data_IF_374596007144
#
_entry.id   IF_374596007144
#
_cell.length_a   1.000
_cell.length_b   1.000
_cell.length_c   1.000
_cell.angle_alpha   90.00
_cell.angle_beta   90.00
_cell.angle_gamma   90.00
#
_symmetry.space_group_name_H-M   'P 1'
#
loop_
_entity.id
_entity.type
_entity.pdbx_description
1 polymer ?
#
# COMPACT_ATOMS: atom_id res chain seq x y z
N UNK A 1 -14.34 -6.13 -30.64
CA UNK A 1 -13.04 -6.46 -29.77
C UNK A 1 -13.92 -7.36 -28.35
N UNK A 2 -13.70 -8.06 -28.32
CA UNK A 2 -14.25 -8.44 -26.30
C UNK A 2 -13.01 -7.09 -25.65
N UNK A 3 -13.76 -7.10 -23.92
CA UNK A 3 -13.11 -5.51 -23.26
C UNK A 3 -11.89 -6.61 -22.85
N UNK A 4 -10.37 -5.76 -22.97
CA UNK A 4 -9.34 -6.56 -22.34
C UNK A 4 -10.00 -5.77 -20.97
N UNK A 5 -9.41 -6.95 -20.27
CA UNK A 5 -9.45 -7.09 -18.84
C UNK A 5 -8.36 -7.12 -17.63
N UNK A 6 -8.34 -6.73 -16.78
CA UNK A 6 -7.30 -7.18 -15.70
C UNK A 6 -7.68 -8.31 -14.85
N UNK A 7 -6.15 -8.46 -13.97
CA UNK A 7 -6.36 -9.25 -12.65
C UNK A 7 -5.90 -8.44 -11.73
N UNK A 8 -6.44 -8.46 -10.75
CA UNK A 8 -5.82 -7.62 -9.58
C UNK A 8 -5.65 -8.21 -8.76
N UNK A 9 -4.33 -8.24 -7.94
CA UNK A 9 -4.26 -8.86 -6.76
C UNK A 9 -3.79 -7.82 -5.63
N UNK A 10 -4.02 -7.47 -4.64
CA UNK A 10 -3.60 -6.82 -3.32
C UNK A 10 -3.24 -8.12 -2.36
N UNK A 11 -2.01 -7.68 -2.06
CA UNK A 11 -1.15 -8.77 -1.36
C UNK A 11 -0.56 -7.85 -0.17
N UNK A 12 -0.95 -8.84 1.38
CA UNK A 12 0.04 -8.53 2.40
C UNK A 12 0.85 -9.33 2.93
N UNK A 13 1.48 -9.25 3.68
CA UNK A 13 3.19 -10.18 4.07
C UNK A 13 2.46 -11.14 4.62
N UNK A 14 1.31 -11.39 5.12
CA UNK A 14 0.99 -12.52 5.46
C UNK A 14 0.10 -13.64 4.44
N UNK A 15 -0.73 -12.54 3.51
CA UNK A 15 -1.91 -13.36 2.77
C UNK A 15 -2.26 -12.44 1.89
N UNK A 16 -3.12 -12.97 0.86
CA UNK A 16 -3.63 -12.59 -0.30
C UNK A 16 -4.98 -11.96 0.39
N UNK A 17 -5.00 -10.10 0.14
CA UNK A 17 -6.26 -9.57 0.49
C UNK A 17 -7.51 -9.61 -0.73
N UNK A 18 -6.79 -9.35 -1.69
CA UNK A 18 -7.96 -9.32 -2.62
C UNK A 18 -7.67 -10.21 -3.70
N UNK A 19 -8.18 -11.07 -4.68
CA UNK A 19 -7.73 -11.60 -5.79
C UNK A 19 -8.95 -11.17 -6.77
N UNK A 20 -9.03 -10.60 -7.82
CA UNK A 20 -10.57 -10.04 -8.19
C UNK A 20 -9.91 -10.12 -9.84
N UNK A 21 -10.70 -10.58 -10.84
CA UNK A 21 -10.57 -11.17 -12.38
C UNK A 21 -11.36 -10.19 -12.90
N UNK A 22 -11.01 -9.42 -14.02
CA UNK A 22 -12.20 -9.13 -14.84
C UNK A 22 -12.45 -7.44 -14.62
N UNK A 23 -11.46 -7.17 -14.25
CA UNK A 23 -11.24 -5.18 -13.88
C UNK A 23 -11.01 -4.96 -14.92
N UNK A 24 -12.00 -3.55 -15.02
CA UNK A 24 -12.16 -3.01 -15.97
C UNK A 24 -11.41 -1.53 -16.08
N UNK A 25 -10.90 -1.06 -14.28
CA UNK A 25 -10.68 -0.16 -14.13
C UNK A 25 -9.89 0.14 -12.64
N UNK A 26 -9.06 0.73 -12.62
CA UNK A 26 -8.16 0.83 -11.30
C UNK A 26 -7.67 1.67 -10.62
N UNK A 27 -7.70 2.92 -9.53
CA UNK A 27 -7.70 4.18 -9.29
C UNK A 27 -6.94 3.56 -8.00
N UNK A 28 -5.35 4.06 -7.98
CA UNK A 28 -4.96 4.33 -6.07
C UNK A 28 -4.21 5.46 -5.97
N UNK A 29 -4.04 5.73 -4.64
CA UNK A 29 -2.99 6.92 -4.53
C UNK A 29 -1.70 6.65 -4.17
N UNK A 30 -0.94 7.60 -5.38
CA UNK A 30 0.19 7.86 -4.85
C UNK A 30 1.38 9.34 -4.06
N UNK A 31 2.49 8.88 -3.99
CA UNK A 31 2.98 10.11 -3.54
C UNK A 31 2.66 11.47 -4.44
N UNK A 32 2.43 11.83 -6.04
CA UNK A 32 2.02 12.50 -6.59
C UNK A 32 0.92 12.63 -7.16
N UNK A 33 -0.25 11.94 -6.67
CA UNK A 33 -1.50 12.45 -6.44
C UNK A 33 -2.48 10.76 -6.81
N UNK A 34 -3.39 11.12 -7.56
CA UNK A 34 -4.25 9.65 -8.04
C UNK A 34 -3.50 9.24 -9.00
N UNK A 35 -3.63 7.84 -9.28
CA UNK A 35 -2.83 7.33 -10.48
C UNK A 35 -3.91 6.32 -10.95
N UNK A 36 -4.43 6.17 -12.14
CA UNK A 36 -5.47 5.94 -12.94
C UNK A 36 -4.84 4.52 -13.78
N UNK A 37 -5.50 3.52 -13.73
CA UNK A 37 -4.84 2.38 -14.64
C UNK A 37 -5.86 1.95 -15.43
N UNK A 38 -5.34 1.45 -16.75
CA UNK A 38 -6.73 1.17 -17.70
C UNK A 38 -6.35 0.19 -18.45
N UNK A 39 -6.87 -1.18 -18.91
CA UNK A 39 -5.71 -2.17 -19.73
C UNK A 39 -5.48 -2.06 -20.73
N UNK A 40 -4.37 -2.49 -20.88
CA UNK A 40 -3.33 -2.20 -21.82
C UNK A 40 -2.77 -0.73 -22.12
N UNK A 41 -2.78 -0.29 -20.45
CA UNK A 41 -1.92 0.72 -19.82
C UNK A 41 -0.35 -0.21 -20.38
N UNK A 42 1.00 0.58 -20.39
CA UNK A 42 2.13 -0.01 -20.36
C UNK A 42 2.78 -0.71 -18.97
N UNK A 43 3.66 -1.41 -19.08
CA UNK A 43 3.96 -1.80 -17.49
C UNK A 43 4.67 -1.12 -17.08
N UNK A 44 4.73 -0.64 -15.80
CA UNK A 44 4.67 0.28 -14.76
C UNK A 44 4.85 -0.24 -13.10
N UNK A 45 5.73 0.53 -12.67
CA UNK A 45 6.13 0.06 -11.12
C UNK A 45 5.39 1.88 -10.51
N UNK A 46 4.73 1.67 -9.33
CA UNK A 46 4.09 3.12 -9.15
C UNK A 46 4.34 3.09 -7.20
N UNK A 47 5.24 3.92 -6.78
CA UNK A 47 4.84 3.96 -4.83
C UNK A 47 3.60 4.44 -4.81
N UNK A 48 2.86 3.73 -3.44
CA UNK A 48 1.57 4.32 -3.33
C UNK A 48 1.70 4.62 -2.01
N UNK A 49 1.08 5.87 -1.87
CA UNK A 49 0.87 6.62 -0.78
C UNK A 49 -0.42 5.68 -0.18
N UNK A 50 -1.11 5.91 1.69
CA UNK A 50 -1.98 5.45 1.98
C UNK A 50 -3.39 5.97 1.94
N UNK A 51 -4.17 5.27 1.60
CA UNK A 51 -5.11 5.88 0.80
C UNK A 51 -6.37 5.04 0.58
N UNK A 52 -7.22 5.51 -0.66
CA UNK A 52 -7.87 4.83 -0.97
C UNK A 52 -7.63 3.93 -2.00
N UNK A 53 -7.76 2.66 -2.34
CA UNK A 53 -7.76 1.64 -3.88
C UNK A 53 -8.86 1.26 -4.42
N UNK A 54 -9.19 2.08 -5.60
CA UNK A 54 -10.80 1.75 -6.01
C UNK A 54 -9.94 1.41 -7.08
N UNK A 55 -11.35 -0.15 -7.72
CA UNK A 55 -11.54 -0.94 -8.83
C UNK A 55 -12.76 -1.20 -9.11
N UNK A 56 -13.15 -1.25 -10.75
CA UNK A 56 -14.07 -1.72 -11.53
C UNK A 56 -14.37 -3.07 -11.74
N UNK A 57 -14.73 -3.98 -11.43
CA UNK A 57 -14.93 -4.94 -12.05
C UNK A 57 -16.05 -5.45 -12.79
N UNK A 58 -15.93 -5.97 -13.66
CA UNK A 58 -17.06 -6.27 -15.17
C UNK A 58 -18.48 -6.94 -14.24
N UNK A 59 -18.45 -7.30 -12.75
CA UNK A 59 -19.37 -7.52 -11.97
C UNK A 59 -19.47 -7.49 -10.95
N UNK A 60 -20.87 -6.17 -10.17
CA UNK A 60 -20.23 -5.79 -8.66
C UNK A 60 -19.27 -4.59 -8.76
N UNK A 61 -19.85 -3.95 -9.65
CA UNK A 61 -19.61 -2.12 -9.26
C UNK A 61 -18.25 -2.09 -9.13
N UNK A 62 -18.50 -0.89 -8.45
CA UNK A 62 -17.38 -0.09 -7.87
C UNK A 62 -16.79 -0.45 -6.40
N UNK A 63 -15.37 -0.96 -6.29
CA UNK A 63 -15.13 -1.53 -5.36
C UNK A 63 -14.06 -0.42 -4.43
N UNK A 64 -14.30 -0.45 -3.22
CA UNK A 64 -13.20 0.42 -2.62
C UNK A 64 -12.41 -0.30 -1.45
N UNK A 65 -10.94 0.24 -1.08
CA UNK A 65 -10.39 -0.38 -0.46
C UNK A 65 -9.50 0.25 0.26
N UNK A 66 -9.53 0.74 1.60
CA UNK A 66 -8.02 1.61 2.49
C UNK A 66 -7.13 0.21 1.91
N UNK A 67 -5.97 1.29 1.61
CA UNK A 67 -4.41 0.31 1.51
C UNK A 67 -3.70 1.71 1.93
N UNK A 68 -2.30 0.78 2.70
CA UNK A 68 -1.36 1.49 3.63
C UNK A 68 0.03 1.95 2.24
N UNK A 69 0.71 2.17 3.03
CA UNK A 69 1.75 2.56 1.87
C UNK A 69 2.57 1.41 1.46
N UNK A 70 3.05 1.11 -0.04
CA UNK A 70 3.48 -0.02 -0.78
C UNK A 70 3.40 0.20 -1.92
N UNK A 71 3.83 -0.44 -2.88
CA UNK A 71 4.31 -0.57 -4.12
C UNK A 71 3.30 -1.46 -5.31
N UNK A 72 2.51 -0.56 -6.18
CA UNK A 72 1.94 -0.98 -7.77
C UNK A 72 2.73 -1.47 -8.49
N UNK A 73 3.07 -3.09 -8.94
CA UNK A 73 3.33 -2.83 -10.46
C UNK A 73 2.30 -3.85 -11.16
N UNK A 74 2.33 -2.81 -12.44
CA UNK A 74 1.40 -3.48 -14.13
C UNK A 74 2.34 -3.99 -14.79
N UNK A 75 1.95 -5.26 -15.04
CA UNK A 75 2.60 -6.49 -15.69
C UNK A 75 1.90 -6.82 -16.91
N UNK A 76 1.76 -6.83 -18.53
CA UNK A 76 0.85 -7.15 -19.21
C UNK A 76 -0.94 -6.92 -18.34
N UNK A 77 -1.49 -8.11 -18.03
CA UNK A 77 -3.37 -7.61 -17.90
C UNK A 77 -2.80 -7.96 -16.58
N UNK A 78 -1.57 -7.99 -15.76
CA UNK A 78 -1.72 -8.55 -13.96
C UNK A 78 -1.17 -6.85 -13.43
N UNK A 79 -2.51 -6.86 -12.36
CA UNK A 79 -1.77 -5.35 -11.38
C UNK A 79 -1.39 -5.92 -10.06
N UNK A 80 -0.47 -5.90 -9.40
CA UNK A 80 0.04 -6.58 -8.22
C UNK A 80 -0.04 -5.54 -7.31
N UNK A 81 -0.38 -5.50 -5.76
CA UNK A 81 -0.26 -4.00 -5.34
C UNK A 81 0.26 -5.29 -4.06
N UNK A 82 1.24 -4.53 -3.34
CA UNK A 82 1.68 -5.09 -2.09
C UNK A 82 1.86 -4.22 -0.87
N UNK A 83 0.92 -4.14 -0.07
CA UNK A 83 1.35 -3.25 1.09
C UNK A 83 1.51 -4.00 2.58
N UNK A 84 1.78 -3.14 2.98
CA UNK A 84 1.28 -3.73 4.56
C UNK A 84 0.22 -4.03 5.05
N UNK A 85 -0.82 -2.87 5.20
CA UNK A 85 -2.52 -3.46 5.64
C UNK A 85 -2.73 -2.94 4.33
N UNK A 86 -4.45 -3.60 4.70
CA UNK A 86 -5.29 -3.35 3.80
C UNK A 86 -6.61 -3.35 4.60
N UNK A 87 -7.56 -2.74 4.27
CA UNK A 87 -9.21 -2.42 4.80
C UNK A 87 -9.76 -2.86 3.85
N UNK A 88 -11.32 -3.32 3.71
CA UNK A 88 -11.79 -3.97 2.42
C UNK A 88 -13.53 -3.40 3.05
N UNK A 89 -13.70 -2.67 2.28
CA UNK A 89 -15.81 -2.54 2.92
C UNK A 89 -16.31 -1.31 1.72
N UNK A 90 -17.67 -1.50 1.98
CA UNK A 90 -18.81 -1.04 1.32
C UNK A 90 -19.18 0.54 2.06
N UNK A 91 -18.42 1.31 2.73
CA UNK A 91 -18.59 2.18 3.68
C UNK A 91 -17.57 3.02 3.07
N UNK A 92 -17.22 4.27 2.23
CA UNK A 92 -16.34 5.46 2.07
C UNK A 92 -15.65 6.08 3.38
N UNK A 93 -17.09 6.58 4.14
CA UNK A 93 -16.51 7.28 5.16
C UNK A 93 -15.63 6.32 6.06
N UNK A 94 -15.93 5.05 6.82
CA UNK A 94 -15.33 4.63 7.54
C UNK A 94 -13.91 3.91 7.46
N UNK A 95 -13.49 3.72 5.89
CA UNK A 95 -12.79 3.24 5.01
C UNK A 95 -11.48 4.67 5.30
N UNK A 96 -11.88 6.02 4.87
CA UNK A 96 -11.52 7.38 4.99
C UNK A 96 -10.87 7.38 6.86
N UNK A 97 -11.56 6.85 7.70
CA UNK A 97 -11.25 7.20 9.28
C UNK A 97 -10.25 5.83 9.36
N UNK A 98 -10.34 4.57 8.85
CA UNK A 98 -9.17 3.76 8.77
C UNK A 98 -7.80 4.27 8.64
N UNK A 99 -7.86 4.58 7.14
CA UNK A 99 -6.38 5.70 6.88
C UNK A 99 -6.15 6.63 7.76
N UNK A 100 -6.78 7.40 8.23
CA UNK A 100 -6.65 8.15 8.81
C UNK A 100 -5.77 7.70 10.43
N UNK A 101 -6.44 6.49 10.74
CA UNK A 101 -6.34 6.42 12.14
C UNK A 101 -5.66 5.65 12.18
N UNK A 102 -5.13 4.03 11.44
CA UNK A 102 -5.01 3.05 11.83
C UNK A 102 -3.37 3.64 10.51
N UNK A 103 -3.28 3.52 9.69
CA UNK A 103 -2.24 4.16 8.75
C UNK A 103 -1.26 5.46 9.28
N UNK A 104 -1.80 6.43 9.16
CA UNK A 104 -0.99 7.65 9.97
C UNK A 104 -0.14 7.52 10.84
N UNK A 105 -1.10 6.73 12.31
CA UNK A 105 -0.82 6.73 13.45
C UNK A 105 -0.32 5.63 14.00
N UNK A 106 -0.17 4.50 12.85
CA UNK A 106 0.63 3.36 12.97
C UNK A 106 2.24 3.98 12.82
N UNK A 107 2.66 4.47 11.64
CA UNK A 107 3.88 5.26 10.72
C UNK A 107 4.78 6.04 12.10
N UNK A 108 3.87 6.80 12.13
CA UNK A 108 4.83 7.86 13.27
C UNK A 108 4.58 7.38 14.92
N UNK A 109 4.35 6.06 15.31
CA UNK A 109 4.65 5.60 16.37
C UNK A 109 5.67 4.85 16.06
N UNK A 110 5.53 3.91 15.00
CA UNK A 110 6.67 3.08 14.77
C UNK A 110 8.12 3.51 14.67
N UNK A 111 7.62 5.01 13.93
CA UNK A 111 9.61 5.90 13.74
C UNK A 111 9.77 6.26 14.92
N UNK A 112 9.20 6.53 15.58
CA UNK A 112 9.27 7.37 17.16
C UNK A 112 10.45 5.92 18.01
N UNK A 113 9.66 4.78 17.85
CA UNK A 113 10.20 3.66 18.87
C UNK A 113 11.41 3.15 18.23
N UNK A 114 11.62 3.31 16.60
CA UNK A 114 12.96 2.77 15.96
C UNK A 114 14.34 3.98 16.26
N UNK A 115 13.62 5.04 15.94
CA UNK A 115 14.45 6.19 16.28
C UNK A 115 15.28 6.27 17.71
N UNK A 116 14.37 5.91 18.79
CA UNK A 116 15.23 5.74 20.80
C UNK A 116 15.58 4.24 20.58
N UNK A 117 15.05 3.28 19.86
CA UNK A 117 16.10 2.23 19.83
C UNK A 117 17.59 2.83 18.95
N UNK A 118 17.49 3.18 17.59
CA UNK A 118 18.95 3.15 17.10
C UNK A 118 19.79 4.24 17.66
N UNK A 119 18.90 5.50 18.71
CA UNK A 119 19.63 6.19 19.64
C UNK A 119 20.11 5.58 20.67
N UNK A 120 19.84 4.80 21.35
CA UNK A 120 20.31 3.75 22.66
C UNK A 120 21.25 2.80 21.43
N UNK A 121 21.26 2.02 20.98
CA UNK A 121 22.40 1.47 20.43
C UNK A 121 23.59 2.34 19.74
N UNK A 122 23.58 3.59 19.35
CA UNK A 122 24.74 3.95 18.87
C UNK A 122 25.25 4.59 20.00
N UNK A 123 24.59 5.52 21.55
CA UNK A 123 25.10 5.88 22.27
C UNK A 123 25.47 4.41 23.10
N UNK A 124 25.28 3.13 23.23
CA UNK A 124 26.02 2.28 23.67
C UNK A 124 27.58 2.02 23.11
N UNK A 125 27.51 1.62 21.35
CA UNK A 125 28.50 1.70 21.49
C UNK A 125 29.65 2.93 21.26
N UNK A 126 29.29 4.12 21.28
CA UNK A 126 29.85 5.09 21.53
C UNK A 126 30.65 4.79 23.01
N UNK A 127 30.09 4.68 23.97
CA UNK A 127 30.39 5.03 25.31
C UNK A 127 31.34 3.03 25.40
N UNK A 128 30.74 2.04 24.78
CA UNK A 128 31.70 1.05 24.69
C UNK A 128 33.24 1.32 24.19
N UNK A 129 33.35 2.28 23.25
CA UNK A 129 34.65 2.50 22.16
C UNK A 129 35.53 3.62 23.59
N UNK A 130 34.54 4.49 24.31
CA UNK A 130 35.56 5.38 25.14
C UNK A 130 36.06 4.25 26.03
N UNK A 131 35.05 3.41 26.66
CA UNK A 131 35.71 3.03 27.84
C UNK A 131 37.03 1.90 27.01
N UNK A 132 37.02 1.91 25.45
CA UNK A 132 37.91 0.55 25.19
C UNK A 132 39.39 1.51 24.87
N UNK A 133 39.31 2.80 25.20
CA UNK A 133 40.21 3.77 25.24
C UNK A 133 41.12 4.12 26.33
N UNK A 134 40.86 3.78 27.60
CA UNK A 134 41.48 3.27 28.81
C UNK A 134 42.53 2.11 28.48
#
# INVERSE_FOLDING_TARGET
MPPALMTLKVLLPFQVFVEKEGVKRIVAQTIQGSFGLLPNRLDCVAALAPGILTYEAETGGEVYVAVDEGVLVKAGANVLVSVRNAIGGTDLGRLHEAVAREFLNLDEREKSVRSVIAKLESGFIRRFVEIKRE
#
